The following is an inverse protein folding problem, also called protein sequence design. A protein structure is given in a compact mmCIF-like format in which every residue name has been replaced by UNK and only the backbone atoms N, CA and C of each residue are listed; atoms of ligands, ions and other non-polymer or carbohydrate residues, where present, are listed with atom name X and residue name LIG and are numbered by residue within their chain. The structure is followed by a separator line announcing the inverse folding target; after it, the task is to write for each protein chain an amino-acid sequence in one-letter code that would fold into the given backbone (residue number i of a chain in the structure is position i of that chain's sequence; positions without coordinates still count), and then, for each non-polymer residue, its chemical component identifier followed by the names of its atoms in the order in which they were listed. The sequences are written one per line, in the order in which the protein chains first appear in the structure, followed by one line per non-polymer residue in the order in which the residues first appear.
data_IF_111770001334
#
_entry.id   IF_111770001334
#
_cell.length_a   1.000
_cell.length_b   1.000
_cell.length_c   1.000
_cell.angle_alpha   90.00
_cell.angle_beta   90.00
_cell.angle_gamma   90.00
#
_symmetry.space_group_name_H-M   'P 1'
#
loop_
_entity.id
_entity.type
_entity.pdbx_description
1 polymer ?
#
# COMPACT_ATOMS: atom_id res chain seq x y z
N UNK A 1 -34.81 21.61 1.27
CA UNK A 1 -34.10 22.05 -0.13
C UNK A 1 -33.39 20.93 -0.89
N UNK A 2 -33.86 21.13 -2.28
CA UNK A 2 -33.60 19.78 -3.07
C UNK A 2 -31.78 19.87 -3.33
N UNK A 3 -30.65 19.26 -3.33
CA UNK A 3 -29.77 18.93 -3.59
C UNK A 3 -29.63 19.69 -4.82
N UNK A 4 -29.14 20.66 -5.64
CA UNK A 4 -28.96 20.71 -6.95
C UNK A 4 -27.84 19.73 -7.53
N UNK A 5 -28.38 19.53 -8.80
CA UNK A 5 -27.34 18.37 -9.60
C UNK A 5 -26.05 18.90 -9.89
N UNK A 6 -25.66 20.01 -9.08
CA UNK A 6 -23.80 20.34 -9.85
C UNK A 6 -23.68 19.82 -8.07
N UNK A 7 -23.90 19.94 -6.59
CA UNK A 7 -23.44 19.49 -5.59
C UNK A 7 -23.74 17.79 -5.92
N UNK A 8 -24.76 16.99 -6.27
CA UNK A 8 -24.92 15.84 -6.24
C UNK A 8 -23.33 15.67 -7.25
N UNK A 9 -23.20 15.85 -8.45
CA UNK A 9 -21.90 15.83 -8.99
C UNK A 9 -20.66 16.09 -8.27
N UNK A 10 -20.29 16.66 -7.35
CA UNK A 10 -19.21 17.22 -6.41
C UNK A 10 -18.96 15.74 -5.45
N UNK A 11 -20.64 15.74 -4.74
CA UNK A 11 -20.18 14.68 -3.81
C UNK A 11 -19.75 13.20 -4.31
N UNK A 12 -20.27 13.46 -5.48
CA UNK A 12 -19.74 12.27 -6.57
C UNK A 12 -18.52 11.79 -6.35
N UNK A 13 -17.68 13.48 -6.93
CA UNK A 13 -16.72 13.45 -7.65
C UNK A 13 -15.59 12.82 -6.31
N UNK A 14 -16.36 13.66 -5.42
CA UNK A 14 -15.75 13.36 -3.94
C UNK A 14 -15.44 12.00 -3.53
N UNK A 15 -16.66 11.16 -3.39
CA UNK A 15 -16.70 9.84 -3.38
C UNK A 15 -15.10 9.02 -3.92
N UNK A 16 -15.75 9.14 -5.04
CA UNK A 16 -14.54 8.62 -6.19
C UNK A 16 -13.23 8.84 -6.03
N UNK A 17 -12.43 10.25 -6.04
CA UNK A 17 -11.28 10.18 -5.79
C UNK A 17 -10.90 9.83 -4.12
N UNK A 18 -12.03 9.52 -2.72
CA UNK A 18 -11.46 9.04 -1.57
C UNK A 18 -11.42 7.36 -2.35
N UNK A 19 -12.49 6.83 -2.99
CA UNK A 19 -12.45 5.31 -3.00
C UNK A 19 -10.78 4.98 -3.90
N UNK A 20 -10.56 5.68 -5.14
CA UNK A 20 -9.35 5.66 -5.86
C UNK A 20 -7.96 5.29 -4.95
N UNK A 21 -7.99 6.59 -4.42
CA UNK A 21 -6.87 6.65 -3.32
C UNK A 21 -6.39 5.72 -2.30
N UNK A 22 -7.60 5.20 -2.01
CA UNK A 22 -8.19 3.74 -1.12
C UNK A 22 -7.42 2.81 -1.95
N UNK A 23 -7.93 2.53 -3.21
CA UNK A 23 -7.60 1.37 -3.98
C UNK A 23 -6.24 1.22 -4.08
N UNK A 24 -5.44 2.52 -4.22
CA UNK A 24 -3.94 2.46 -4.59
C UNK A 24 -2.89 2.19 -3.57
N UNK A 25 -3.62 2.51 -2.36
CA UNK A 25 -2.82 2.49 -1.09
C UNK A 25 -3.13 0.45 -0.49
N UNK A 26 -4.37 -0.51 -1.01
CA UNK A 26 -4.16 -1.55 -0.88
C UNK A 26 -3.35 -1.83 -1.71
N UNK A 27 -3.06 -1.78 -3.24
CA UNK A 27 -2.49 -2.04 -4.21
C UNK A 27 -1.05 -2.53 -3.54
N UNK A 28 -0.48 -0.71 -3.18
CA UNK A 28 0.47 -1.06 -2.40
C UNK A 28 1.19 -1.55 -1.56
N UNK A 29 0.17 -2.21 -0.71
CA UNK A 29 -0.01 -3.13 0.50
C UNK A 29 0.08 -4.66 -0.06
N UNK A 30 -0.28 -5.01 -1.19
CA UNK A 30 -0.78 -5.83 -1.74
C UNK A 30 0.96 -6.59 -2.41
N UNK A 31 1.58 -5.21 -2.85
CA UNK A 31 2.78 -5.21 -3.62
C UNK A 31 4.12 -6.04 -2.67
N UNK A 32 3.87 -4.94 -1.50
CA UNK A 32 4.67 -5.62 -0.36
C UNK A 32 4.47 -6.98 0.37
N UNK A 33 3.59 -7.61 -0.08
CA UNK A 33 2.93 -8.60 0.67
C UNK A 33 3.79 -9.96 -0.39
N UNK A 34 3.57 -9.35 -1.90
CA UNK A 34 4.61 -10.41 -2.88
C UNK A 34 6.17 -10.37 -2.43
N UNK A 35 6.34 -9.11 -2.08
CA UNK A 35 7.86 -8.94 -1.54
C UNK A 35 8.40 -10.18 -0.52
N UNK A 36 7.77 -9.39 0.39
CA UNK A 36 7.74 -10.86 1.70
C UNK A 36 7.67 -12.22 1.24
N UNK A 37 6.87 -12.47 0.50
CA UNK A 37 6.43 -14.56 0.42
C UNK A 37 7.64 -14.75 -0.60
N UNK A 38 7.98 -13.93 -1.54
CA UNK A 38 9.45 -13.78 -2.14
C UNK A 38 10.96 -14.03 -1.16
N UNK A 39 10.59 -12.77 -0.60
CA UNK A 39 12.11 -13.06 0.55
C UNK A 39 11.92 -14.17 1.57
N UNK A 40 10.73 -14.83 2.01
CA UNK A 40 10.70 -16.26 2.40
C UNK A 40 10.91 -17.57 1.83
N UNK A 41 11.00 -17.28 0.43
CA UNK A 41 11.08 -18.26 -0.21
C UNK A 41 12.87 -18.25 -0.47
N UNK A 42 12.80 -16.61 -0.53
CA UNK A 42 14.88 -17.32 -1.10
C UNK A 42 15.11 -17.40 0.62
N UNK A 43 15.07 -17.19 2.00
CA UNK A 43 15.24 -17.36 3.50
C UNK A 43 15.26 -18.67 3.65
N UNK A 44 14.49 -19.75 2.81
CA UNK A 44 14.20 -21.01 3.41
C UNK A 44 14.83 -22.07 2.17
N UNK A 45 14.91 -20.53 0.65
CA UNK A 45 15.92 -21.88 -0.16
C UNK A 45 17.46 -21.83 0.17
N UNK A 46 18.00 -20.75 0.50
CA UNK A 46 19.31 -20.11 0.78
C UNK A 46 19.96 -20.90 2.29
N UNK A 47 18.67 -21.06 3.20
CA UNK A 47 19.25 -21.70 4.76
C UNK A 47 20.48 -20.68 4.87
N UNK A 48 21.67 -20.74 6.08
CA UNK A 48 22.60 -20.62 6.14
C UNK A 48 22.80 -19.34 5.05
N UNK A 49 23.05 -18.88 4.13
CA UNK A 49 23.24 -18.25 3.56
C UNK A 49 22.27 -17.03 3.28
N UNK A 50 21.30 -16.73 3.61
CA UNK A 50 20.33 -15.97 3.29
C UNK A 50 20.54 -14.71 3.55
N UNK A 51 21.72 -14.47 4.37
CA UNK A 51 21.86 -12.72 5.29
C UNK A 51 22.98 -12.00 4.17
N UNK A 52 23.21 -13.09 3.12
CA UNK A 52 23.75 -12.34 1.57
C UNK A 52 23.28 -12.27 0.51
N UNK A 53 22.40 -13.81 -0.11
CA UNK A 53 22.03 -13.84 -1.27
C UNK A 53 20.12 -13.20 -0.96
N UNK A 54 20.11 -12.81 0.03
CA UNK A 54 18.53 -11.91 0.24
C UNK A 54 18.51 -10.82 0.82
N UNK A 55 19.44 -10.38 1.04
CA UNK A 55 19.83 -9.21 1.39
C UNK A 55 18.80 -8.46 0.66
N UNK A 56 19.27 -8.22 -0.37
CA UNK A 56 18.42 -6.67 -1.06
C UNK A 56 17.08 -7.28 -1.12
N UNK A 57 16.36 -8.06 -0.74
CA UNK A 57 14.60 -8.08 -0.92
C UNK A 57 14.11 -8.27 0.47
N UNK A 58 15.55 -8.07 1.62
CA UNK A 58 15.03 -7.72 2.99
C UNK A 58 14.94 -6.21 3.00
N UNK A 59 15.92 -5.66 1.90
CA UNK A 59 16.68 -4.06 1.99
C UNK A 59 15.42 -3.20 1.29
N UNK A 60 14.79 -4.34 0.32
CA UNK A 60 13.51 -3.76 -0.43
C UNK A 60 12.23 -3.88 0.13
N UNK A 61 12.08 -4.81 1.16
CA UNK A 61 11.00 -4.86 1.97
C UNK A 61 10.65 -3.93 3.37
N UNK A 62 12.15 -3.71 4.12
CA UNK A 62 12.06 -2.55 4.82
C UNK A 62 11.69 -0.76 4.38
N UNK A 63 11.87 -0.58 2.89
CA UNK A 63 11.99 0.07 2.20
C UNK A 63 10.12 0.41 2.14
N UNK A 64 9.45 -0.52 1.46
CA UNK A 64 8.26 -0.37 1.21
C UNK A 64 7.50 -0.75 2.01
N UNK A 65 7.72 -1.38 3.40
CA UNK A 65 7.23 -1.10 4.22
C UNK A 65 6.98 0.35 5.01
N UNK A 66 8.06 1.20 4.87
CA UNK A 66 8.02 2.72 5.37
C UNK A 66 6.89 3.13 4.62
N UNK A 67 7.16 3.22 2.79
CA UNK A 67 6.18 3.75 2.08
C UNK A 67 4.91 3.28 2.03
N UNK A 68 4.59 2.28 1.79
CA UNK A 68 3.53 1.15 1.12
C UNK A 68 2.78 1.05 2.05
N UNK A 69 2.45 1.89 3.56
CA UNK A 69 1.45 1.70 4.54
C UNK A 69 0.38 2.38 3.95
N UNK A 70 -0.73 1.34 3.97
CA UNK A 70 -2.20 2.12 4.19
C UNK A 70 -2.44 3.39 5.14
N UNK A 71 -2.47 4.71 4.41
CA UNK A 71 -2.60 6.07 4.54
C UNK A 71 -4.21 5.94 4.68
N UNK A 72 -4.97 6.31 5.67
CA UNK A 72 -6.20 6.71 4.91
C UNK A 72 -6.74 7.90 4.50
N UNK A 73 -7.46 7.96 3.80
CA UNK A 73 -8.07 9.48 3.17
C UNK A 73 -8.30 10.99 4.03
N UNK A 74 -8.44 10.24 5.04
CA UNK A 74 -8.51 11.63 6.24
C UNK A 74 -7.23 11.52 6.96
N UNK A 75 -6.72 13.07 7.09
CA UNK A 75 -5.51 13.55 8.14
C UNK A 75 -6.37 14.01 9.07
N UNK A 76 -6.02 13.08 10.04
CA UNK A 76 -6.09 13.62 11.75
C UNK A 76 -5.30 14.21 12.09
N UNK A 77 -5.17 15.75 12.40
CA UNK A 77 -3.56 16.32 13.23
C UNK A 77 -4.10 15.88 14.82
N UNK A 78 -3.49 15.30 15.22
CA UNK A 78 -3.58 15.16 16.92
C UNK A 78 -2.61 16.03 17.57
#
# INVERSE_FOLDING_TARGET
MAIDEAQRAEIQARLKARDEHLRESWVHAMEARIVRDELKKCQRGEGVNHLENCKWLADKYADMLKENRVKGYKIIDV
#
